data_IF_322725716019
#
_entry.id   IF_322725716019
#
_cell.length_a   1.000
_cell.length_b   1.000
_cell.length_c   1.000
_cell.angle_alpha   90.00
_cell.angle_beta   90.00
_cell.angle_gamma   90.00
#
_symmetry.space_group_name_H-M   'P 1'
#
loop_
_entity.id
_entity.type
_entity.pdbx_description
1 polymer ?
#
# COMPACT_ATOMS: atom_id res chain seq x y z
N UNK A 1 -6.80 8.62 -16.24
CA UNK A 1 -6.68 7.25 -16.56
C UNK A 1 -6.73 6.53 -15.07
N UNK A 2 -7.45 5.19 -15.12
CA UNK A 2 -8.00 4.53 -13.58
C UNK A 2 -7.13 3.68 -13.60
N UNK A 3 -6.19 3.83 -12.58
CA UNK A 3 -5.05 2.93 -12.44
C UNK A 3 -5.50 1.69 -11.13
N UNK A 4 -5.11 0.75 -10.72
CA UNK A 4 -5.35 -0.04 -9.73
C UNK A 4 -4.34 0.12 -8.76
N UNK A 5 -5.06 0.38 -7.23
CA UNK A 5 -4.27 0.98 -6.91
C UNK A 5 -4.09 -0.07 -5.59
N UNK A 6 -3.32 -0.31 -4.32
CA UNK A 6 -3.03 -1.16 -3.35
C UNK A 6 -2.75 -0.37 -2.35
N UNK A 7 -3.63 -0.56 -1.33
CA UNK A 7 -3.59 -0.26 -0.06
C UNK A 7 -3.87 -1.17 1.20
N UNK A 8 -3.00 -0.94 2.04
CA UNK A 8 -2.97 -1.90 3.53
C UNK A 8 -1.83 -1.10 4.46
N UNK A 9 -2.07 -1.80 6.02
CA UNK A 9 -1.04 -1.96 6.58
C UNK A 9 0.17 -2.53 6.44
N UNK A 10 1.49 -2.18 6.73
CA UNK A 10 2.82 -3.33 6.71
C UNK A 10 2.46 -4.52 6.96
N UNK A 11 3.46 -5.48 5.84
CA UNK A 11 2.66 -6.63 6.27
C UNK A 11 1.66 -7.41 5.24
N UNK A 12 0.66 -6.47 4.72
CA UNK A 12 -0.39 -7.30 4.47
C UNK A 12 -0.65 -7.61 3.42
N UNK A 13 0.90 -7.93 2.34
CA UNK A 13 1.33 -8.60 1.24
C UNK A 13 0.75 -7.50 -0.18
N UNK A 14 0.79 -6.39 -0.02
CA UNK A 14 0.40 -5.71 -1.42
C UNK A 14 1.70 -5.72 -2.28
N UNK A 15 2.56 -5.99 -2.27
CA UNK A 15 3.77 -6.22 -3.27
C UNK A 15 3.34 -7.34 -3.85
N UNK A 16 3.33 -8.32 -3.44
CA UNK A 16 2.78 -9.79 -3.79
C UNK A 16 1.35 -9.86 -4.37
N UNK A 17 0.14 -9.17 -4.12
CA UNK A 17 -0.49 -8.72 -4.91
C UNK A 17 -0.82 -8.55 -5.92
N UNK A 18 0.23 -7.24 -5.94
CA UNK A 18 0.36 -6.26 -7.07
C UNK A 18 1.13 -6.91 -8.06
N UNK A 19 1.81 -7.42 -8.33
CA UNK A 19 2.41 -7.83 -8.99
C UNK A 19 1.61 -9.57 -9.83
N UNK A 20 1.12 -10.38 -8.89
CA UNK A 20 0.08 -11.23 -9.73
C UNK A 20 -0.95 -10.90 -10.62
N UNK A 21 -1.85 -9.39 -9.76
CA UNK A 21 -2.66 -8.44 -10.31
C UNK A 21 -2.14 -7.92 -11.89
N UNK A 22 -0.79 -7.45 -11.72
CA UNK A 22 -0.80 -7.07 -12.73
C UNK A 22 -0.17 -7.70 -14.09
N UNK A 23 0.37 -9.37 -13.92
CA UNK A 23 0.47 -10.13 -14.49
C UNK A 23 -0.91 -10.44 -15.47
N UNK A 24 -2.13 -10.45 -14.19
CA UNK A 24 -3.00 -11.07 -14.62
C UNK A 24 -4.08 -10.30 -15.33
N UNK A 25 -3.97 -9.10 -15.24
CA UNK A 25 -4.50 -8.17 -16.08
C UNK A 25 -3.56 -7.94 -17.10
N UNK A 26 -2.26 -7.73 -17.04
CA UNK A 26 -1.85 -7.63 -18.61
C UNK A 26 -1.00 -6.23 -18.28
N UNK A 27 -0.85 -5.34 -16.87
CA UNK A 27 -0.47 -4.38 -16.84
C UNK A 27 0.72 -4.21 -16.10
N UNK A 28 1.37 -2.63 -16.47
CA UNK A 28 2.67 -3.19 -15.43
C UNK A 28 2.54 -2.62 -14.01
N UNK A 29 3.08 -2.83 -13.20
CA UNK A 29 3.30 -2.90 -11.96
C UNK A 29 4.65 -1.98 -11.58
N UNK A 30 3.78 -0.97 -10.35
CA UNK A 30 4.43 -0.30 -9.72
C UNK A 30 4.35 -0.57 -8.54
N UNK A 31 5.65 -0.18 -7.32
CA UNK A 31 5.60 -0.41 -6.24
C UNK A 31 6.42 1.20 -5.94
N UNK A 32 5.87 2.14 -5.27
CA UNK A 32 5.86 3.57 -5.12
C UNK A 32 7.12 3.85 -4.03
N UNK A 33 7.23 2.85 -3.40
CA UNK A 33 8.37 2.71 -2.36
C UNK A 33 9.74 2.69 -3.38
N UNK A 34 9.98 1.54 -3.78
CA UNK A 34 10.70 1.08 -4.89
C UNK A 34 11.49 2.22 -6.04
N UNK A 35 10.29 3.39 -6.51
CA UNK A 35 10.55 4.42 -7.43
C UNK A 35 11.74 5.30 -5.97
N UNK A 36 10.94 5.61 -4.80
CA UNK A 36 11.34 6.60 -4.42
C UNK A 36 13.31 6.07 -3.64
N UNK A 37 12.81 4.59 -3.42
CA UNK A 37 14.62 3.95 -2.78
C UNK A 37 15.29 3.84 -4.22
N UNK A 38 15.20 3.74 -5.01
CA UNK A 38 15.71 3.73 -6.32
C UNK A 38 16.52 4.92 -6.89
N UNK A 39 15.57 5.68 -6.63
CA UNK A 39 15.92 7.36 -7.27
C UNK A 39 17.31 8.19 -5.87
N UNK A 40 16.32 8.04 -4.93
CA UNK A 40 17.64 7.85 -3.75
C UNK A 40 18.89 7.23 -3.41
N UNK A 41 18.81 6.06 -4.12
CA UNK A 41 20.00 5.03 -4.36
C UNK A 41 19.99 4.74 -2.15
N UNK A 42 19.15 5.21 -1.64
CA UNK A 42 18.89 4.63 -0.22
C UNK A 42 17.73 3.90 0.07
N UNK A 43 17.66 2.46 1.21
CA UNK A 43 17.02 2.23 1.83
C UNK A 43 15.70 3.53 2.73
N UNK A 44 14.38 2.87 2.29
CA UNK A 44 13.48 3.79 2.88
C UNK A 44 14.05 4.40 4.75
N UNK A 45 14.45 3.40 5.29
CA UNK A 45 14.88 3.46 6.69
C UNK A 45 15.94 4.32 6.71
N UNK A 46 16.97 4.07 5.48
CA UNK A 46 18.15 4.61 5.57
C UNK A 46 17.62 6.55 5.39
N UNK A 47 16.56 7.00 4.36
CA UNK A 47 16.02 8.35 4.33
C UNK A 47 15.40 8.64 5.21
N UNK A 48 14.92 8.11 5.69
CA UNK A 48 13.99 8.24 7.28
C UNK A 48 15.11 8.78 8.38
N UNK A 49 16.37 7.76 8.49
CA UNK A 49 17.38 8.44 9.42
C UNK A 49 18.15 9.42 9.21
N UNK A 50 18.41 9.75 7.77
CA UNK A 50 19.55 10.74 7.63
C UNK A 50 18.47 11.96 6.85
N UNK A 51 17.31 12.50 6.12
CA UNK A 51 16.16 13.21 6.13
C UNK A 51 15.25 13.26 7.17
N UNK A 52 14.96 12.38 7.51
CA UNK A 52 13.52 12.09 8.41
C UNK A 52 12.33 12.07 8.01
N UNK A 53 11.57 12.18 8.60
CA UNK A 53 9.73 11.47 8.19
C UNK A 53 8.73 12.51 7.11
N UNK A 54 9.09 13.89 7.25
CA UNK A 54 8.53 15.35 6.42
C UNK A 54 9.23 14.94 4.84
N UNK A 55 10.46 14.24 4.79
CA UNK A 55 11.36 14.82 3.85
C UNK A 55 10.76 13.47 3.01
N UNK A 56 10.72 12.10 3.55
CA UNK A 56 10.54 11.15 2.77
C UNK A 56 8.99 10.95 2.63
N UNK A 57 8.26 11.63 3.26
CA UNK A 57 6.51 11.97 2.69
C UNK A 57 6.42 13.05 1.77
N UNK A 58 7.01 13.81 1.79
CA UNK A 58 7.24 15.10 0.46
C UNK A 58 7.37 13.85 -0.72
N UNK A 59 8.58 13.26 -0.46
CA UNK A 59 8.92 12.20 -1.93
C UNK A 59 7.90 11.22 -2.56
N UNK A 60 6.95 11.11 -1.54
CA UNK A 60 5.82 10.02 -1.47
C UNK A 60 4.64 11.07 -2.43
N UNK A 61 4.52 12.15 -2.06
CA UNK A 61 3.66 12.96 -2.63
C UNK A 61 3.52 13.24 -3.93
N UNK A 62 5.20 13.55 -4.16
CA UNK A 62 5.67 14.16 -5.26
C UNK A 62 5.85 12.71 -6.45
N UNK A 63 6.24 11.55 -6.15
CA UNK A 63 5.74 10.39 -6.99
C UNK A 63 4.63 10.19 -7.54
N UNK A 64 3.45 10.20 -6.28
CA UNK A 64 2.07 10.45 -6.67
C UNK A 64 1.24 11.17 -7.72
N UNK A 65 1.56 12.83 -7.49
CA UNK A 65 1.65 13.56 -7.89
C UNK A 65 2.07 13.14 -9.41
N UNK A 66 3.39 12.69 -10.38
CA UNK A 66 3.24 12.06 -11.20
C UNK A 66 3.04 11.31 -12.02
N UNK A 67 2.33 10.28 -10.72
CA UNK A 67 1.67 9.02 -11.17
C UNK A 67 0.43 9.20 -11.85
N UNK A 68 -0.48 10.61 -11.32
CA UNK A 68 -1.93 10.59 -11.98
C UNK A 68 -1.56 11.30 -13.10
N UNK A 69 -0.43 12.06 -13.78
CA UNK A 69 -0.44 12.06 -14.90
C UNK A 69 0.29 11.00 -15.83
N UNK A 70 -0.04 10.24 -15.49
CA UNK A 70 0.58 9.15 -16.24
C UNK A 70 -0.71 8.45 -16.75
N UNK A 71 -0.25 8.39 -18.36
CA UNK A 71 -1.46 8.02 -19.62
C UNK A 71 -1.10 6.40 -19.14
N UNK A 72 -0.82 5.85 -19.37
CA UNK A 72 -1.05 4.12 -18.80
C UNK A 72 -1.27 3.54 -17.87
N UNK A 73 -2.21 2.86 -18.06
CA UNK A 73 -3.13 1.78 -17.02
C UNK A 73 -1.89 1.05 -16.33
N UNK A 74 -1.74 1.39 -14.87
CA UNK A 74 -1.05 0.33 -13.60
C UNK A 74 -1.50 0.07 -12.69
N UNK A 75 -0.84 -1.66 -12.08
CA UNK A 75 -0.99 -2.01 -11.00
C UNK A 75 -0.12 -1.08 -9.76
N UNK A 76 -0.66 -0.54 -9.10
CA UNK A 76 -0.01 0.69 -8.17
C UNK A 76 0.03 0.40 -6.21
N UNK A 77 1.17 -0.19 -6.44
CA UNK A 77 1.61 -0.68 -4.66
C UNK A 77 1.86 0.97 -3.74
N UNK A 78 1.11 1.19 -2.97
CA UNK A 78 1.55 2.78 -1.81
C UNK A 78 2.26 2.04 -0.56
N UNK A 79 2.78 2.81 -0.14
CA UNK A 79 3.46 2.45 1.01
C UNK A 79 2.61 2.84 2.15
N UNK A 80 2.46 2.06 3.37
CA UNK A 80 1.32 2.08 4.62
C UNK A 80 1.32 3.68 5.13
N UNK A 81 2.12 4.29 4.92
CA UNK A 81 1.89 5.58 5.99
C UNK A 81 1.44 6.53 4.85
N UNK A 82 1.17 6.51 3.08
CA UNK A 82 1.18 7.30 2.48
C UNK A 82 -0.60 7.65 2.80
N UNK A 83 -1.54 7.11 2.76
CA UNK A 83 -2.83 7.66 2.68
C UNK A 83 -3.06 8.15 3.96
N UNK A 84 -2.24 8.17 5.22
CA UNK A 84 -2.67 8.85 6.07
C UNK A 84 -2.18 10.20 5.96
N UNK A 85 -1.43 10.70 5.25
CA UNK A 85 -0.89 12.26 4.75
C UNK A 85 -2.41 13.11 4.17
N UNK A 86 -2.48 13.44 5.13
CA UNK A 86 -3.67 14.24 4.70
C UNK A 86 -3.38 15.53 3.18
N UNK A 87 -2.21 15.94 2.94
CA UNK A 87 -1.78 16.16 1.59
C UNK A 87 -2.00 14.98 0.47
N UNK A 88 -2.52 13.78 0.61
CA UNK A 88 -2.31 12.94 -0.71
C UNK A 88 -3.89 12.33 -0.60
N UNK A 89 -4.89 13.07 0.25
CA UNK A 89 -5.82 12.87 -0.52
C UNK A 89 -6.53 13.37 -1.10
N UNK A 90 -6.79 14.18 -1.87
CA UNK A 90 -7.31 14.56 -3.29
C UNK A 90 -6.65 13.96 -4.39
N UNK A 91 -5.06 13.56 -4.33
CA UNK A 91 -4.31 12.47 -5.02
C UNK A 91 -4.85 11.14 -5.24
N UNK A 92 -4.96 10.50 -4.01
CA UNK A 92 -5.87 9.61 -3.91
C UNK A 92 -6.92 9.40 -4.59
N UNK A 93 -7.67 10.02 -4.22
CA UNK A 93 -9.13 9.87 -4.82
C UNK A 93 -8.94 10.04 -6.82
N UNK A 94 -8.10 10.77 -7.26
CA UNK A 94 -7.74 11.08 -8.53
C UNK A 94 -7.00 9.61 -9.54
N UNK A 95 -5.86 8.87 -8.38
CA UNK A 95 -4.80 7.84 -9.02
C UNK A 95 -5.72 6.67 -9.53
N UNK A 96 -7.07 6.38 -9.24
CA UNK A 96 -7.83 5.11 -9.55
C UNK A 96 -8.78 4.37 -8.76
N UNK A 97 -9.07 2.88 -9.13
CA UNK A 97 -9.40 1.95 -8.05
C UNK A 97 -8.56 1.51 -6.83
N UNK A 98 -9.40 2.24 -5.79
CA UNK A 98 -8.37 2.09 -4.33
C UNK A 98 -8.94 0.37 -3.90
N UNK A 99 -8.16 -0.63 -3.97
CA UNK A 99 -8.25 -1.86 -3.01
C UNK A 99 -8.05 -1.93 -1.70
N UNK A 100 -8.29 -2.08 -0.91
CA UNK A 100 -7.47 -2.27 0.54
C UNK A 100 -7.12 -4.03 0.72
N UNK A 101 -6.27 -4.02 1.58
CA UNK A 101 -6.15 -5.53 1.61
C UNK A 101 -5.92 -5.17 3.28
N UNK A 102 -7.01 -5.83 3.68
CA UNK A 102 -6.92 -6.13 5.57
C UNK A 102 -6.62 -6.91 5.65
N UNK A 103 -5.71 -7.19 6.79
CA UNK A 103 -5.09 -8.15 7.24
C UNK A 103 -5.49 -8.28 8.90
N UNK A 104 -5.96 -9.50 9.35
CA UNK A 104 -6.15 -9.03 11.22
C UNK A 104 -5.17 -8.75 11.58
N UNK A 105 -4.70 -8.29 12.96
CA UNK A 105 -3.67 -8.28 13.83
C UNK A 105 -2.90 -9.45 14.23
N UNK A 106 -3.21 -10.49 14.16
CA UNK A 106 -2.77 -11.68 14.64
C UNK A 106 -1.79 -12.17 12.82
N UNK A 107 -2.71 -11.95 12.20
CA UNK A 107 -2.44 -12.62 10.51
C UNK A 107 -0.59 -11.22 10.51
N UNK A 108 -0.94 -9.75 10.41
CA UNK A 108 0.35 -8.77 10.71
C UNK A 108 1.20 -9.11 11.72
N UNK A 109 1.13 -9.17 13.17
CA UNK A 109 2.03 -9.65 13.86
C UNK A 109 2.77 -10.98 13.14
N UNK A 110 2.55 -11.95 13.08
CA UNK A 110 2.79 -13.13 12.14
C UNK A 110 3.90 -12.42 11.35
N UNK A 111 3.00 -12.07 10.20
CA UNK A 111 4.15 -11.66 8.75
C UNK A 111 5.38 -10.59 9.26
N UNK A 112 4.89 -9.86 10.13
CA UNK A 112 6.04 -8.86 10.68
C UNK A 112 7.22 -9.46 11.96
N UNK A 113 6.75 -10.47 11.97
CA UNK A 113 7.85 -11.47 13.13
C UNK A 113 9.21 -10.64 12.55
N UNK A 114 9.88 -10.28 13.12
CA UNK A 114 11.67 -10.59 12.50
C UNK A 114 12.08 -9.32 11.75
N UNK A 115 11.08 -8.60 11.00
CA UNK A 115 10.65 -7.48 9.83
C UNK A 115 11.49 -6.47 10.44
N UNK A 116 12.67 -5.43 10.22
CA UNK A 116 13.01 -4.25 10.40
C UNK A 116 12.61 -3.50 9.44
N UNK A 117 11.90 -3.49 8.20
CA UNK A 117 11.75 -2.64 7.24
C UNK A 117 11.39 -1.02 8.07
N UNK A 118 10.56 -1.35 8.28
CA UNK A 118 9.90 -0.35 9.16
C UNK A 118 10.48 0.49 10.24
N UNK A 119 11.19 2.04 10.36
CA UNK A 119 11.10 1.87 11.54
C UNK A 119 10.25 2.60 12.76
N UNK A 120 8.77 3.00 12.02
CA UNK A 120 7.61 2.86 13.09
C UNK A 120 7.27 1.53 14.13
N UNK A 121 8.16 0.76 13.69
CA UNK A 121 7.96 -0.56 15.26
C UNK A 121 8.94 -0.32 15.41
N UNK A 122 10.42 0.45 15.47
CA UNK A 122 11.69 -0.01 16.44
C UNK A 122 11.24 0.06 17.76
N UNK A 123 12.52 -0.52 18.69
CA UNK A 123 12.28 -0.37 20.13
C UNK A 123 11.64 -1.58 20.74
N UNK A 124 11.05 -1.46 21.94
CA UNK A 124 10.65 -2.09 22.79
C UNK A 124 8.83 -2.03 22.27
N UNK A 125 8.00 -3.42 23.00
CA UNK A 125 6.78 -3.22 23.10
C UNK A 125 6.09 -3.19 21.03
N UNK A 126 6.83 -3.69 20.32
CA UNK A 126 6.77 -3.98 19.05
C UNK A 126 4.88 -4.24 18.64
N UNK A 127 4.73 -5.59 19.48
CA UNK A 127 3.41 -5.70 19.00
C UNK A 127 2.31 -4.62 19.64
N UNK A 128 2.68 -4.07 20.87
CA UNK A 128 1.45 -2.80 21.08
C UNK A 128 1.64 -1.79 20.25
N UNK A 129 2.88 -1.64 19.56
CA UNK A 129 2.94 -0.56 18.54
C UNK A 129 2.14 -1.01 17.21
N UNK A 130 2.26 -2.29 16.87
CA UNK A 130 1.15 -2.74 15.28
C UNK A 130 -0.31 -2.84 16.24
N UNK A 131 -0.46 -3.05 17.10
CA UNK A 131 -1.91 -2.97 17.68
C UNK A 131 -2.54 -1.58 17.48
N UNK A 132 -2.03 -0.52 18.12
CA UNK A 132 -2.01 1.11 18.24
C UNK A 132 -1.59 2.13 17.30
N UNK A 133 -1.53 1.08 15.47
CA UNK A 133 -1.08 1.62 14.52
C UNK A 133 -2.25 1.15 13.56
N UNK A 134 -2.55 0.02 14.03
CA UNK A 134 -3.34 -0.92 13.06
C UNK A 134 -5.03 -0.35 13.47
N UNK A 135 -5.12 0.27 14.60
CA UNK A 135 -6.19 1.15 15.21
C UNK A 135 -6.41 2.46 14.52
N UNK A 136 -5.29 3.08 14.69
CA UNK A 136 -5.55 4.05 13.91
C UNK A 136 -6.03 4.45 12.28
N UNK A 137 -5.08 3.25 11.66
CA UNK A 137 -5.08 3.30 10.24
C UNK A 137 -6.21 2.87 9.29
N UNK A 138 -6.63 1.11 10.19
CA UNK A 138 -7.95 0.57 9.66
C UNK A 138 -8.88 1.60 9.12
N UNK A 139 -9.30 2.32 9.99
CA UNK A 139 -10.27 3.79 9.69
C UNK A 139 -10.30 4.49 8.32
N UNK A 140 -8.95 4.52 7.91
CA UNK A 140 -8.62 5.80 7.05
C UNK A 140 -8.29 4.85 5.41
N UNK A 141 -7.86 3.21 6.06
CA UNK A 141 -7.57 2.79 4.32
C UNK A 141 -9.14 2.28 4.37
N UNK A 142 -10.20 2.15 5.00
CA UNK A 142 -11.47 1.82 4.80
C UNK A 142 -12.64 3.65 3.74
N UNK A 143 -11.98 4.52 4.51
CA UNK A 143 -12.24 5.91 3.53
C UNK A 143 -11.84 6.02 2.81
N UNK A 144 -10.55 5.12 1.65
CA UNK A 144 -10.43 5.34 0.41
C UNK A 144 -10.25 4.31 -0.07
N UNK A 145 -11.01 3.00 0.30
CA UNK A 145 -11.38 1.58 -0.25
C UNK A 145 -12.76 1.75 -1.32
N UNK A 146 -12.11 1.90 -2.39
CA UNK A 146 -13.44 1.27 -3.14
C UNK A 146 -13.59 0.12 -3.13
N UNK A 147 -13.06 -1.28 -2.88
CA UNK A 147 -13.06 -2.31 -2.70
C UNK A 147 -11.95 -3.32 -1.41
N UNK A 148 -12.76 -3.63 -0.59
CA UNK A 148 -11.85 -4.13 0.51
C UNK A 148 -12.07 -5.53 0.20
N UNK A 149 -10.69 -6.37 1.11
CA UNK A 149 -10.70 -7.59 0.46
C UNK A 149 -9.75 -8.46 1.99
N UNK A 150 -9.99 -9.32 2.70
CA UNK A 150 -9.28 -9.85 3.98
C UNK A 150 -7.85 -10.21 3.67
N UNK A 151 -6.55 -10.21 3.61
CA UNK A 151 -5.94 -11.42 3.60
C UNK A 151 -5.46 -12.26 4.86
N UNK A 152 -5.12 -13.26 4.34
CA UNK A 152 -4.50 -14.28 5.27
C UNK A 152 -5.65 -15.44 6.18
N UNK A 153 -6.45 -15.26 5.26
CA UNK A 153 -7.81 -16.09 5.73
C UNK A 153 -8.15 -17.27 5.02
N UNK A 154 -7.57 -17.21 3.13
CA UNK A 154 -7.84 -18.15 2.18
C UNK A 154 -6.57 -18.07 1.46
N UNK A 155 -6.51 -19.13 0.50
CA UNK A 155 -5.34 -19.28 0.11
C UNK A 155 -5.24 -17.99 -1.20
N UNK A 156 -3.38 -18.06 -1.40
CA UNK A 156 -3.36 -16.56 -2.12
C UNK A 156 -4.17 -16.55 -3.66
N UNK A 157 -4.51 -17.72 -4.45
CA UNK A 157 -5.00 -17.55 -5.47
C UNK A 157 -6.52 -17.06 -5.45
N UNK A 158 -7.38 -17.25 -4.30
CA UNK A 158 -8.58 -17.44 -3.88
C UNK A 158 -8.77 -15.99 -3.52
N UNK A 159 -7.77 -15.36 -2.80
CA UNK A 159 -7.69 -13.86 -2.99
C UNK A 159 -7.42 -13.10 -4.20
N UNK A 160 -6.90 -13.69 -4.66
CA UNK A 160 -6.36 -13.11 -5.94
C UNK A 160 -7.90 -12.91 -6.68
N UNK A 161 -8.46 -14.22 -6.95
CA UNK A 161 -9.62 -14.03 -7.54
C UNK A 161 -10.72 -13.38 -7.28
N UNK A 162 -10.77 -13.25 -5.96
CA UNK A 162 -11.83 -12.10 -5.40
C UNK A 162 -11.92 -10.79 -6.01
N UNK A 163 -10.32 -10.43 -5.70
CA UNK A 163 -10.00 -9.13 -5.80
C UNK A 163 -10.02 -8.62 -7.55
N UNK A 164 -10.07 -9.69 -8.76
CA UNK A 164 -10.28 -9.56 -9.99
C UNK A 164 -11.81 -9.19 -10.19
N UNK A 165 -12.80 -10.15 -9.26
CA UNK A 165 -13.91 -10.42 -10.12
C UNK A 165 -14.82 -8.96 -9.52
N UNK A 166 -14.30 -8.92 -7.46
CA UNK A 166 -14.26 -7.01 -7.33
C UNK A 166 -13.97 -5.64 -8.63
N UNK A 167 -13.00 -6.24 -8.86
CA UNK A 167 -12.35 -5.11 -9.51
C UNK A 167 -13.25 -5.10 -10.64
N UNK A 168 -13.66 -6.06 -11.21
CA UNK A 168 -14.13 -6.36 -12.65
C UNK A 168 -16.14 -5.57 -12.54
N UNK A 169 -16.78 -6.12 -11.46
CA UNK A 169 -18.09 -5.53 -11.14
C UNK A 169 -17.90 -4.48 -10.51
N UNK A 170 -16.70 -3.69 -9.97
CA UNK A 170 -16.58 -2.20 -9.92
C UNK A 170 -16.48 -1.29 -10.87
N UNK A 171 -15.65 -1.73 -11.86
CA UNK A 171 -15.48 -0.72 -13.12
C UNK A 171 -16.51 -0.91 -14.41
N UNK A 172 -17.87 -2.54 -14.01
CA UNK A 172 -18.48 -2.03 -15.13
C UNK A 172 -19.92 -1.05 -14.35
N UNK A 173 -19.21 -0.38 -13.14
CA UNK A 173 -20.92 0.60 -12.74
C UNK A 173 -20.55 1.48 -12.58
#
# INVERSE_FOLDING_TARGET
MNHVVIIGFMGSGKTRVGKQLSKDLGLPFIDLEKIITKRMNLSAREIFERFGEPYYRALETLVLKQLIQDQERKVISLGAGLPLQEQNEKYLRELGTVVYLKGSLATLKKRLEGSRKDPMLDGEDRDDKIKKLLKQRDPVYQKFADIQVTTGEVPFEELIKEIEEKLSAYEKN
#
